data_IF_096022233530
#
_entry.id   IF_096022233530
#
_cell.length_a   1.000
_cell.length_b   1.000
_cell.length_c   1.000
_cell.angle_alpha   90.00
_cell.angle_beta   90.00
_cell.angle_gamma   90.00
#
_symmetry.space_group_name_H-M   'P 1'
#
loop_
_entity.id
_entity.type
_entity.pdbx_description
1 polymer ?
#
# COMPACT_ATOMS: atom_id res chain seq x y z
N UNK A 1 -21.39 5.55 21.25
CA UNK A 1 -21.51 5.57 19.61
C UNK A 1 -21.62 7.41 19.30
N UNK A 2 -20.95 7.88 18.65
CA UNK A 2 -20.85 9.10 18.03
C UNK A 2 -22.43 8.92 16.99
N UNK A 3 -23.28 10.58 17.35
CA UNK A 3 -24.58 10.74 16.30
C UNK A 3 -24.18 10.62 15.37
N UNK A 4 -23.10 11.24 14.54
CA UNK A 4 -22.75 10.65 13.32
C UNK A 4 -23.09 8.77 13.07
N UNK A 5 -22.51 7.84 13.85
CA UNK A 5 -22.68 7.07 13.22
C UNK A 5 -23.77 6.54 13.78
N UNK A 6 -24.72 6.87 14.56
CA UNK A 6 -26.35 6.44 14.49
C UNK A 6 -27.36 6.93 13.72
N UNK A 7 -26.88 8.01 12.98
CA UNK A 7 -27.67 8.59 12.24
C UNK A 7 -27.41 7.89 10.68
N UNK A 8 -26.36 7.38 10.51
CA UNK A 8 -25.84 6.59 9.22
C UNK A 8 -26.38 5.33 9.45
N UNK A 9 -26.44 4.73 10.29
CA UNK A 9 -27.12 3.52 10.66
C UNK A 9 -28.25 3.31 10.44
N UNK A 10 -29.48 4.42 11.03
CA UNK A 10 -30.48 4.61 10.88
C UNK A 10 -31.05 4.67 9.38
N UNK A 11 -30.21 4.99 8.94
CA UNK A 11 -30.41 6.14 7.35
C UNK A 11 -29.91 4.68 6.50
N UNK A 12 -29.33 3.95 6.72
CA UNK A 12 -29.06 2.53 5.86
C UNK A 12 -30.50 1.49 6.32
N UNK A 13 -30.77 1.59 7.39
CA UNK A 13 -31.73 0.72 7.95
C UNK A 13 -33.06 0.93 7.18
N UNK A 14 -33.42 2.20 6.94
CA UNK A 14 -34.43 2.94 6.31
C UNK A 14 -34.51 2.99 4.93
N UNK A 15 -33.18 2.39 4.06
CA UNK A 15 -33.45 2.87 2.56
C UNK A 15 -33.17 4.53 2.48
N UNK A 16 -33.00 5.30 3.13
CA UNK A 16 -33.12 6.73 2.92
C UNK A 16 -31.32 7.44 2.75
N UNK A 17 -30.49 6.36 2.80
CA UNK A 17 -29.31 6.37 2.05
C UNK A 17 -29.07 6.35 0.80
N UNK A 18 -28.88 6.58 -0.22
CA UNK A 18 -28.69 6.50 -1.65
C UNK A 18 -26.89 6.31 -1.43
N UNK A 19 -26.39 4.90 -1.84
CA UNK A 19 -25.26 4.59 -1.81
C UNK A 19 -24.77 4.57 -3.83
N UNK A 20 -26.03 4.92 -4.45
CA UNK A 20 -25.75 5.38 -5.71
C UNK A 20 -24.73 6.64 -5.73
N UNK A 21 -23.02 7.01 -6.14
CA UNK A 21 -22.32 8.36 -6.25
C UNK A 21 -23.81 9.58 -6.84
N UNK A 22 -23.43 10.38 -6.02
CA UNK A 22 -24.31 11.42 -6.19
C UNK A 22 -23.75 12.32 -7.58
N UNK A 23 -22.47 11.71 -7.82
CA UNK A 23 -21.78 12.39 -9.03
C UNK A 23 -21.49 11.14 -10.02
N UNK A 24 -21.68 11.20 -11.19
CA UNK A 24 -21.37 10.77 -12.38
C UNK A 24 -19.72 9.88 -12.38
N UNK A 25 -19.43 9.07 -12.01
CA UNK A 25 -17.85 8.70 -11.61
C UNK A 25 -17.48 8.29 -13.36
N UNK A 26 -16.23 9.31 -13.84
CA UNK A 26 -15.92 9.25 -14.88
C UNK A 26 -15.31 7.63 -15.13
N UNK A 27 -15.61 7.09 -16.28
CA UNK A 27 -14.96 5.74 -16.67
C UNK A 27 -13.68 5.87 -16.45
N UNK A 28 -13.07 5.13 -15.90
CA UNK A 28 -11.20 5.04 -15.81
C UNK A 28 -10.39 5.55 -17.05
N UNK A 29 -10.42 5.25 -18.20
CA UNK A 29 -10.09 6.00 -19.56
C UNK A 29 -10.45 7.24 -19.95
N UNK A 30 -11.69 7.80 -18.76
CA UNK A 30 -11.42 9.42 -19.08
C UNK A 30 -11.02 10.39 -17.96
N UNK A 31 -10.31 9.44 -16.98
CA UNK A 31 -9.50 10.19 -15.94
C UNK A 31 -8.48 10.75 -16.30
N UNK A 32 -7.75 11.97 -15.76
CA UNK A 32 -6.00 12.46 -16.15
C UNK A 32 -5.45 11.38 -15.25
N UNK A 33 -4.23 11.13 -15.73
CA UNK A 33 -3.33 10.37 -15.23
C UNK A 33 -3.09 11.20 -13.41
N UNK A 34 -3.09 12.37 -13.41
CA UNK A 34 -2.89 12.50 -12.17
C UNK A 34 -3.93 12.52 -10.97
N UNK A 35 -5.20 12.25 -11.47
CA UNK A 35 -6.56 11.64 -11.21
C UNK A 35 -6.10 10.35 -10.53
N UNK A 36 -5.83 9.36 -11.59
CA UNK A 36 -5.65 7.96 -11.44
C UNK A 36 -4.29 7.82 -10.64
N UNK A 37 -3.35 9.02 -10.14
CA UNK A 37 -2.22 8.54 -9.55
C UNK A 37 -2.71 8.63 -8.24
N UNK A 38 -4.07 9.87 -7.77
CA UNK A 38 -4.64 9.50 -6.35
C UNK A 38 -5.36 8.82 -6.51
N UNK A 39 -6.52 8.32 -6.91
CA UNK A 39 -7.33 7.09 -7.06
C UNK A 39 -6.29 5.76 -6.40
N UNK A 40 -5.48 5.45 -7.37
CA UNK A 40 -4.50 4.44 -7.57
C UNK A 40 -3.91 4.27 -6.24
N UNK A 41 -3.20 5.12 -5.79
CA UNK A 41 -2.22 4.62 -4.55
C UNK A 41 -2.87 5.32 -3.85
N UNK A 42 -4.17 5.79 -3.33
CA UNK A 42 -5.51 5.68 -1.98
C UNK A 42 -6.01 4.82 -1.89
N UNK A 43 -6.06 3.91 -2.91
CA UNK A 43 -6.95 2.82 -2.94
C UNK A 43 -5.57 1.41 -2.13
N UNK A 44 -4.76 1.75 -2.58
CA UNK A 44 -3.57 0.82 -2.06
C UNK A 44 -4.02 1.31 -0.65
N UNK A 45 -3.41 2.37 -0.05
CA UNK A 45 -3.32 2.81 0.86
C UNK A 45 -4.59 2.64 1.91
N UNK A 46 -5.72 2.88 1.41
CA UNK A 46 -7.44 2.25 2.79
C UNK A 46 -6.88 0.63 2.74
N UNK A 47 -6.47 -0.03 1.71
CA UNK A 47 -6.25 -1.29 1.68
C UNK A 47 -5.45 -1.87 3.04
N UNK A 48 -4.17 -0.71 3.02
CA UNK A 48 -3.05 -1.31 3.68
C UNK A 48 -3.59 -0.72 5.39
N UNK A 49 -4.65 0.43 5.67
CA UNK A 49 -5.09 0.96 6.87
C UNK A 49 -6.33 -0.45 7.15
N UNK A 50 -7.08 -0.60 6.10
CA UNK A 50 -7.85 -1.62 6.92
C UNK A 50 -6.57 -3.20 7.32
N UNK A 51 -5.64 -3.21 6.62
CA UNK A 51 -4.82 -4.73 6.93
C UNK A 51 -4.32 -4.46 8.71
N UNK A 52 -3.31 -2.95 8.54
CA UNK A 52 -3.06 -2.55 9.86
C UNK A 52 -4.32 -2.46 10.69
N UNK A 53 -5.48 -2.49 10.44
CA UNK A 53 -6.19 -2.21 11.52
C UNK A 53 -6.48 -3.87 11.88
N UNK A 54 -6.63 -4.67 11.62
CA UNK A 54 -6.48 -6.17 11.13
C UNK A 54 -5.21 -6.55 12.40
N UNK A 55 -3.72 -6.39 11.76
CA UNK A 55 -2.56 -6.61 12.69
C UNK A 55 -2.59 -5.86 13.93
N UNK A 56 -3.54 -4.99 14.30
CA UNK A 56 -3.30 -4.07 15.55
C UNK A 56 -4.39 -5.39 16.77
N UNK A 57 -5.35 -5.87 15.90
CA UNK A 57 -6.41 -6.47 16.40
C UNK A 57 -6.20 -7.71 16.53
N UNK A 58 -4.46 -8.51 16.25
CA UNK A 58 -4.56 -9.79 16.06
C UNK A 58 -4.67 -11.09 15.49
N UNK A 59 -5.25 -10.18 14.29
CA UNK A 59 -5.94 -11.17 13.18
C UNK A 59 -5.16 -11.87 12.33
N UNK A 60 -4.64 -11.35 12.09
CA UNK A 60 -2.82 -11.72 10.95
C UNK A 60 -2.64 -12.75 11.80
N UNK A 61 -2.31 -13.68 10.64
CA UNK A 61 -1.81 -14.90 10.34
C UNK A 61 -0.45 -14.99 9.58
N UNK A 62 0.39 -16.08 10.29
CA UNK A 62 1.24 -15.86 8.51
C UNK A 62 0.60 -17.35 7.66
N UNK A 63 -0.49 -18.21 8.29
CA UNK A 63 -1.55 -18.53 7.29
C UNK A 63 -2.68 -18.55 7.39
N UNK A 64 -3.24 -18.29 6.66
CA UNK A 64 -4.76 -18.25 6.77
C UNK A 64 -5.63 -18.18 5.34
N UNK A 65 -7.15 -19.38 5.84
CA UNK A 65 -7.86 -19.28 4.87
C UNK A 65 -8.22 -18.12 3.82
N UNK A 66 -7.95 -16.93 4.11
CA UNK A 66 -8.26 -15.18 3.64
C UNK A 66 -6.74 -14.68 3.44
N UNK A 67 -6.61 -14.70 2.25
CA UNK A 67 -5.33 -13.60 2.19
C UNK A 67 -4.83 -12.76 2.72
N UNK A 68 -6.52 -11.78 3.16
CA UNK A 68 -6.13 -10.40 3.27
C UNK A 68 -5.94 -10.27 4.87
N UNK A 69 -6.18 -11.24 5.36
CA UNK A 69 -5.59 -11.63 6.77
C UNK A 69 -4.20 -12.81 7.33
N UNK A 70 -2.99 -12.63 6.11
CA UNK A 70 -2.01 -13.02 6.06
C UNK A 70 -1.11 -12.19 6.36
N UNK A 71 0.18 -11.98 6.58
CA UNK A 71 1.04 -11.44 7.00
C UNK A 71 1.73 -10.82 5.75
N UNK A 72 2.09 -11.81 4.70
CA UNK A 72 2.30 -11.89 3.12
C UNK A 72 1.67 -10.76 2.24
N UNK A 73 0.28 -10.68 2.73
CA UNK A 73 -0.79 -9.61 1.99
C UNK A 73 0.13 -8.00 2.22
N UNK A 74 0.58 -7.94 3.04
CA UNK A 74 1.57 -6.48 3.03
C UNK A 74 2.28 -6.23 1.86
N UNK A 75 3.29 -7.13 1.52
CA UNK A 75 3.80 -7.26 0.33
C UNK A 75 3.07 -7.52 -1.23
N UNK A 76 2.20 -8.31 -1.13
CA UNK A 76 1.14 -7.77 -2.27
C UNK A 76 0.54 -6.20 -2.51
N UNK A 77 -0.20 -5.88 -1.58
CA UNK A 77 -0.40 -4.24 -1.20
C UNK A 77 0.84 -3.62 -2.17
N UNK A 78 2.03 -3.88 -1.49
CA UNK A 78 3.42 -2.57 -2.00
C UNK A 78 3.93 -3.39 -3.17
N UNK A 79 3.71 -4.79 -4.06
CA UNK A 79 4.01 -5.23 -5.29
C UNK A 79 2.99 -4.49 -6.24
N UNK A 80 1.70 -4.34 -5.86
CA UNK A 80 0.86 -3.70 -6.62
C UNK A 80 0.44 -2.14 -6.89
N UNK A 81 1.42 -1.68 -5.51
CA UNK A 81 1.04 0.22 -5.62
C UNK A 81 2.44 0.32 -6.66
N UNK A 82 3.77 -0.18 -6.76
CA UNK A 82 5.02 -0.15 -7.21
C UNK A 82 4.11 -0.26 -8.46
N UNK A 83 4.07 -1.18 -8.84
CA UNK A 83 3.12 -1.76 -10.60
C UNK A 83 2.40 -0.29 -10.91
N UNK A 84 1.38 0.01 -10.33
CA UNK A 84 0.59 0.77 -10.16
C UNK A 84 1.04 2.53 -10.36
N UNK A 85 2.28 2.50 -9.90
CA UNK A 85 3.07 3.75 -9.87
C UNK A 85 4.26 3.77 -11.11
N UNK A 86 4.61 2.67 -11.83
CA UNK A 86 5.55 2.49 -12.41
C UNK A 86 4.73 2.68 -13.78
N UNK A 87 3.18 2.64 -13.77
CA UNK A 87 2.61 2.76 -14.95
C UNK A 87 2.42 4.42 -15.01
N UNK A 88 2.77 5.30 -13.91
CA UNK A 88 2.37 6.33 -13.89
C UNK A 88 3.30 7.53 -13.81
N UNK A 89 3.37 8.80 -14.74
CA UNK A 89 4.26 9.99 -14.94
C UNK A 89 4.87 10.15 -13.76
N UNK A 90 5.59 10.27 -13.00
CA UNK A 90 6.36 11.32 -11.69
C UNK A 90 5.81 12.71 -11.69
N UNK A 91 5.74 13.35 -12.96
CA UNK A 91 4.63 14.72 -12.56
C UNK A 91 3.40 14.16 -12.10
N UNK A 92 2.43 13.65 -12.83
CA UNK A 92 0.97 12.97 -12.47
C UNK A 92 1.00 12.62 -10.45
N UNK A 93 2.03 11.96 -10.17
CA UNK A 93 2.57 11.76 -8.82
C UNK A 93 2.71 13.19 -7.77
N UNK A 94 3.38 13.73 -8.47
CA UNK A 94 4.38 14.92 -7.24
C UNK A 94 3.06 16.01 -7.60
N UNK A 95 2.04 16.38 -8.30
CA UNK A 95 0.98 17.19 -7.91
C UNK A 95 0.21 17.43 -7.08
N UNK A 96 0.30 15.56 -6.16
CA UNK A 96 -0.46 15.29 -4.86
C UNK A 96 0.12 15.67 -3.69
N UNK A 97 1.78 16.04 -3.78
CA UNK A 97 2.05 16.76 -3.30
C UNK A 97 3.17 15.82 -1.75
N UNK A 98 3.11 15.67 -0.81
CA UNK A 98 3.36 15.27 0.38
C UNK A 98 2.87 14.47 0.57
N UNK A 99 1.15 14.53 0.46
CA UNK A 99 0.15 13.69 1.13
C UNK A 99 0.06 12.02 0.25
N UNK A 100 1.04 12.44 -1.16
CA UNK A 100 0.79 11.09 -1.79
C UNK A 100 2.19 10.40 -1.29
N UNK A 101 3.22 10.96 -0.85
CA UNK A 101 4.68 10.36 -0.16
C UNK A 101 3.83 10.07 1.04
N UNK A 102 3.33 10.90 2.05
CA UNK A 102 2.33 9.92 3.27
C UNK A 102 1.91 8.53 2.90
N UNK A 103 1.17 8.52 2.30
CA UNK A 103 0.73 6.63 1.83
C UNK A 103 1.80 6.08 1.27
N UNK A 104 2.59 6.64 0.61
CA UNK A 104 3.75 5.07 0.61
C UNK A 104 4.95 5.11 1.28
N UNK A 105 4.72 5.94 2.18
CA UNK A 105 5.71 5.67 3.42
C UNK A 105 4.84 4.70 4.89
N UNK A 106 3.58 4.90 4.79
CA UNK A 106 3.08 4.09 5.55
C UNK A 106 2.61 2.70 5.12
N UNK A 107 2.63 2.63 3.79
CA UNK A 107 2.71 1.10 2.91
C UNK A 107 4.00 0.48 3.07
N UNK A 108 5.25 1.36 2.90
CA UNK A 108 6.11 0.72 3.31
C UNK A 108 6.61 0.42 4.75
N UNK A 109 5.79 1.11 5.43
CA UNK A 109 6.10 0.61 7.55
C UNK A 109 5.35 -0.55 7.38
N UNK A 110 4.26 -0.89 7.10
CA UNK A 110 3.66 -1.80 6.87
C UNK A 110 4.15 -3.21 6.31
N UNK A 111 4.71 -3.30 5.33
CA UNK A 111 5.40 -4.23 5.29
C UNK A 111 6.73 -4.22 5.73
N UNK A 112 7.07 -3.50 6.43
CA UNK A 112 8.37 -3.48 7.45
C UNK A 112 7.84 -4.30 8.52
N UNK A 113 6.89 -3.91 8.93
CA UNK A 113 6.23 -4.42 10.42
C UNK A 113 6.00 -5.80 9.83
N UNK A 114 4.93 -6.42 8.57
CA UNK A 114 4.92 -7.60 8.38
C UNK A 114 6.25 -8.08 8.75
N UNK A 115 7.45 -7.91 8.04
CA UNK A 115 8.57 -8.96 8.23
C UNK A 115 8.92 -8.69 9.68
N UNK A 116 9.19 -8.02 10.58
CA UNK A 116 9.24 -8.18 11.98
C UNK A 116 8.28 -9.10 12.89
N UNK A 117 7.13 -9.49 12.34
CA UNK A 117 5.93 -9.89 13.11
C UNK A 117 5.94 -11.71 12.14
N UNK A 118 5.94 -11.86 10.80
CA UNK A 118 5.91 -13.03 10.42
C UNK A 118 7.12 -14.10 10.77
N UNK A 119 6.72 -15.27 11.27
CA UNK A 119 7.59 -16.16 11.57
C UNK A 119 8.05 -16.93 9.87
N UNK A 120 7.78 -16.59 8.59
CA UNK A 120 7.65 -17.26 7.50
C UNK A 120 8.07 -16.18 6.34
N UNK A 121 8.05 -15.19 6.56
CA UNK A 121 8.49 -13.37 5.90
C UNK A 121 9.90 -13.48 6.26
N UNK A 122 10.77 -13.40 5.14
CA UNK A 122 12.59 -12.55 4.94
C UNK A 122 12.75 -12.07 3.69
N UNK A 123 13.59 -11.21 4.04
CA UNK A 123 14.25 -9.76 3.13
C UNK A 123 14.05 -10.59 1.28
N UNK A 124 14.78 -12.04 1.33
CA UNK A 124 14.63 -12.73 0.34
C UNK A 124 13.66 -13.42 -0.12
N UNK A 125 12.30 -13.09 0.84
CA UNK A 125 10.99 -14.12 -0.14
C UNK A 125 10.67 -13.15 -0.75
N UNK A 126 9.90 -13.48 -1.84
CA UNK A 126 8.94 -13.55 -3.14
C UNK A 126 8.04 -14.28 -2.78
N UNK A 127 6.44 -14.07 -3.37
CA UNK A 127 5.39 -14.66 -3.39
C UNK A 127 4.47 -14.06 -4.59
N UNK A 128 3.97 -14.93 -4.64
CA UNK A 128 3.51 -15.19 -5.82
C UNK A 128 2.03 -13.56 -6.15
N UNK A 129 1.93 -13.14 -7.21
CA UNK A 129 0.85 -12.54 -7.46
C UNK A 129 -0.77 -12.82 -6.82
N UNK A 130 -1.65 -12.29 -6.27
CA UNK A 130 -2.73 -13.09 -6.06
C UNK A 130 -3.61 -12.29 -7.24
N UNK A 131 -3.39 -13.36 -7.78
CA UNK A 131 -4.53 -13.27 -9.07
C UNK A 131 -5.66 -14.09 -9.31
N UNK A 132 -6.36 -13.71 -8.59
CA UNK A 132 -7.64 -14.58 -8.84
C UNK A 132 -8.06 -14.63 -10.91
N UNK A 133 -8.30 -13.97 -10.79
CA UNK A 133 -8.32 -13.59 -12.65
C UNK A 133 -7.42 -13.37 -13.67
N UNK A 134 -5.89 -13.29 -13.38
CA UNK A 134 -4.78 -13.39 -14.30
C UNK A 134 -4.40 -14.27 -14.74
N UNK A 135 -4.23 -14.38 -16.10
CA UNK A 135 -3.41 -15.93 -16.98
C UNK A 135 -2.07 -15.50 -16.59
N UNK A 136 -1.27 -17.05 -16.39
CA UNK A 136 0.43 -17.20 -15.50
C UNK A 136 1.02 -15.99 -16.75
N UNK A 137 1.70 -15.41 -16.72
CA UNK A 137 2.80 -14.85 -16.82
C UNK A 137 3.49 -14.56 -15.92
N UNK A 138 4.77 -15.53 -15.47
CA UNK A 138 5.50 -15.52 -14.62
C UNK A 138 6.51 -14.51 -14.57
N UNK A 139 6.10 -13.06 -13.95
CA UNK A 139 7.19 -12.14 -13.75
C UNK A 139 8.12 -12.50 -12.41
N UNK A 140 8.70 -11.87 -12.47
CA UNK A 140 9.82 -12.42 -11.37
C UNK A 140 9.67 -12.06 -10.42
N UNK A 141 9.00 -12.57 -9.12
CA UNK A 141 8.96 -12.07 -7.73
C UNK A 141 10.14 -11.43 -7.49
N UNK A 142 9.51 -9.79 -7.43
CA UNK A 142 10.83 -8.78 -5.87
C UNK A 142 10.17 -9.37 -4.98
N UNK A 143 12.16 -9.37 -4.39
CA UNK A 143 12.30 -9.58 -3.12
C UNK A 143 11.47 -8.57 -2.05
N UNK A 144 11.37 -8.78 -0.90
CA UNK A 144 10.91 -8.36 -0.01
C UNK A 144 11.68 -7.00 0.03
N UNK A 145 13.27 -7.12 0.09
CA UNK A 145 14.13 -6.33 -0.02
C UNK A 145 14.16 -5.09 -1.01
N UNK A 146 14.00 -5.88 -2.81
CA UNK A 146 13.81 -5.10 -3.35
C UNK A 146 12.78 -4.28 -3.76
N UNK A 147 11.46 -4.53 -3.05
CA UNK A 147 10.46 -4.14 -2.91
C UNK A 147 10.50 -2.54 -2.35
N UNK A 148 11.21 -3.12 -1.01
CA UNK A 148 11.44 -1.87 0.01
C UNK A 148 12.52 -0.55 -0.43
N UNK A 149 13.60 -1.06 -1.23
CA UNK A 149 14.31 -0.72 -1.85
C UNK A 149 13.66 0.60 -2.95
N UNK A 150 12.83 0.03 -3.82
CA UNK A 150 11.83 0.80 -4.74
C UNK A 150 11.05 1.68 -4.42
N UNK A 151 10.64 1.59 -3.39
CA UNK A 151 9.36 2.28 -2.32
C UNK A 151 10.30 3.60 -1.71
N UNK A 152 11.73 3.14 -1.21
CA UNK A 152 12.52 4.17 -1.08
C UNK A 152 13.05 5.41 -2.18
N UNK A 153 13.08 4.47 -3.25
CA UNK A 153 13.97 5.09 -4.21
C UNK A 153 12.06 5.79 -5.10
N UNK A 154 11.02 5.37 -5.05
CA UNK A 154 10.09 6.50 -5.19
C UNK A 154 9.38 7.75 -4.56
N UNK A 155 9.67 7.24 -3.14
CA UNK A 155 9.60 8.41 -2.07
C UNK A 155 10.72 9.70 -2.22
N UNK A 156 12.55 9.22 -3.02
CA UNK A 156 13.33 10.27 -2.73
C UNK A 156 13.10 10.97 -4.40
N UNK A 157 12.73 10.17 -5.43
CA UNK A 157 12.09 10.60 -6.84
C UNK A 157 10.95 12.04 -6.70
N UNK A 158 9.78 11.86 -5.64
CA UNK A 158 8.78 12.68 -5.90
C UNK A 158 9.42 14.30 -5.10
N UNK A 159 9.32 14.88 -5.52
CA UNK A 159 10.12 16.44 -5.57
C UNK A 159 8.56 17.23 -4.86
N UNK A 160 8.24 16.38 -3.66
CA UNK A 160 7.21 17.36 -2.98
C UNK A 160 7.75 18.82 -1.89
N UNK A 161 9.02 18.69 -2.25
CA UNK A 161 9.68 19.04 -0.83
C UNK A 161 10.74 18.70 0.12
N UNK A 162 10.96 19.24 0.34
CA UNK A 162 11.80 18.33 2.33
C UNK A 162 11.41 17.87 3.16
N UNK A 163 10.69 16.84 2.60
CA UNK A 163 9.54 15.92 3.40
C UNK A 163 10.50 15.27 4.75
N UNK A 164 9.61 15.42 5.73
CA UNK A 164 10.37 14.35 6.89
C UNK A 164 10.07 12.46 6.09
N UNK A 165 9.47 12.55 5.30
CA UNK A 165 9.14 10.41 4.86
C UNK A 165 10.67 10.05 4.31
N UNK A 166 11.62 10.91 3.63
CA UNK A 166 12.87 10.76 2.89
C UNK A 166 13.85 9.87 3.83
N UNK A 167 13.75 10.84 5.28
CA UNK A 167 15.03 10.24 6.40
C UNK A 167 13.86 9.20 7.03
N UNK A 168 12.46 9.31 7.03
CA UNK A 168 11.95 8.18 8.47
C UNK A 168 12.54 6.38 7.30
N UNK A 169 12.13 6.69 5.95
CA UNK A 169 12.29 5.37 5.52
C UNK A 169 13.68 5.09 5.14
N UNK A 170 14.51 5.86 5.53
CA UNK A 170 16.18 5.18 5.48
C UNK A 170 16.14 4.87 6.72
N UNK A 171 15.61 5.73 7.77
CA UNK A 171 15.72 5.10 9.12
C UNK A 171 15.15 3.55 9.39
N UNK A 172 14.27 3.29 8.88
CA UNK A 172 13.18 1.89 8.53
C UNK A 172 14.05 0.83 7.94
N UNK A 173 15.23 1.30 6.74
CA UNK A 173 15.67 0.54 6.49
C UNK A 173 16.31 -0.41 7.20
N UNK A 174 17.17 0.92 8.09
CA UNK A 174 18.64 0.82 8.52
C UNK A 174 18.18 0.05 9.42
N UNK A 175 16.64 -0.21 10.51
CA UNK A 175 16.61 -1.12 11.46
C UNK A 175 16.04 -2.41 11.18
N UNK A 176 15.96 -2.54 9.88
CA UNK A 176 16.10 -3.76 9.06
C UNK A 176 17.30 -5.04 9.59
N UNK A 177 17.13 -6.25 9.93
CA UNK A 177 17.75 -7.27 10.41
C UNK A 177 18.87 -7.33 8.65
N UNK A 178 20.19 -7.80 8.68
CA UNK A 178 20.80 -7.74 7.56
C UNK A 178 20.83 -6.70 6.29
N UNK A 179 20.46 -5.38 6.56
CA UNK A 179 20.66 -4.42 5.38
C UNK A 179 21.92 -3.76 5.51
N UNK A 180 22.53 -3.75 7.37
CA UNK A 180 23.98 -3.33 7.34
C UNK A 180 24.92 -3.99 6.73
N UNK A 181 24.76 -5.29 6.30
CA UNK A 181 25.78 -6.30 5.97
C UNK A 181 26.16 -6.25 4.38
N UNK A 182 25.23 -5.33 3.10
CA UNK A 182 25.00 -5.72 1.94
C UNK A 182 25.82 -4.11 1.23
N UNK A 183 25.51 -3.03 1.43
CA UNK A 183 26.08 -1.85 1.18
C UNK A 183 27.58 -1.82 1.91
N UNK A 184 28.63 -2.49 2.21
CA UNK A 184 29.16 -2.70 2.42
C UNK A 184 30.31 -3.48 1.92
N UNK A 185 30.69 -3.13 0.60
CA UNK A 185 31.70 -3.65 -0.38
C UNK A 185 31.19 -2.51 -1.81
#
# INVERSE_FOLDING_TARGET
MFRAQRRAREGCMVGKLSFEPSAYLQPLPQLRESQLADISVTQFWLLNRLWELCMSHGLLLDSSDHAELQYDFAYQVVNELLNACDSLSLCSMEVHGVGLVEKVYDIAVSLSKALNSSTQMTLDSGYPRLDTLADQSADLESSVELLLQKLCELIQKIRGGDHAYASKIATVLRCMPDYGNLMGT
#
